data_IF_751794718382
#
_entry.id   IF_751794718382
#
_cell.length_a   1.000
_cell.length_b   1.000
_cell.length_c   1.000
_cell.angle_alpha   90.00
_cell.angle_beta   90.00
_cell.angle_gamma   90.00
#
_symmetry.space_group_name_H-M   'P 1'
#
loop_
_entity.id
_entity.type
_entity.pdbx_description
1 polymer ?
#
# COMPACT_ATOMS: atom_id res chain seq x y z
N UNK A 1 23.84 -16.86 13.26
CA UNK A 1 23.96 -15.49 12.55
C UNK A 1 22.59 -14.94 12.40
N UNK A 2 22.56 -13.80 13.21
CA UNK A 2 21.00 -13.24 12.89
C UNK A 2 21.19 -12.54 11.44
N UNK A 3 19.96 -13.08 11.03
CA UNK A 3 19.91 -12.21 9.61
C UNK A 3 19.24 -10.84 9.75
N UNK A 4 19.31 -9.62 8.79
CA UNK A 4 19.21 -8.77 8.98
C UNK A 4 17.82 -8.29 8.15
N UNK A 5 16.92 -7.49 8.38
CA UNK A 5 16.00 -7.62 7.96
C UNK A 5 15.44 -5.84 7.78
N UNK A 6 14.78 -5.67 6.65
CA UNK A 6 14.06 -3.97 7.07
C UNK A 6 12.95 -3.89 6.94
N UNK A 7 11.73 -3.48 7.79
CA UNK A 7 10.47 -3.45 7.74
C UNK A 7 10.07 -1.55 7.18
N UNK A 8 9.36 -1.59 6.11
CA UNK A 8 9.40 -0.23 5.90
C UNK A 8 7.94 0.34 5.59
N UNK A 9 7.43 1.45 6.02
CA UNK A 9 5.80 2.28 5.41
C UNK A 9 6.46 2.82 4.39
N UNK A 10 5.37 3.12 3.41
CA UNK A 10 6.33 3.30 2.24
C UNK A 10 5.73 4.91 2.06
N UNK A 11 4.21 5.54 1.89
CA UNK A 11 3.30 6.71 1.69
C UNK A 11 4.11 7.86 3.13
N UNK A 12 4.48 8.99 2.16
CA UNK A 12 5.52 9.99 3.43
C UNK A 12 6.33 9.06 4.00
N UNK A 13 6.46 7.99 3.95
CA UNK A 13 8.08 6.99 4.51
C UNK A 13 8.90 7.09 3.62
N UNK A 14 9.24 6.44 2.32
CA UNK A 14 10.05 6.08 1.56
C UNK A 14 9.77 7.30 0.27
N UNK A 15 8.45 7.75 0.43
CA UNK A 15 8.50 8.93 -0.38
C UNK A 15 8.28 10.15 -0.08
N UNK A 16 8.45 11.53 -0.58
CA UNK A 16 8.44 12.76 0.16
C UNK A 16 7.08 13.45 1.04
N UNK A 17 6.93 13.74 1.92
CA UNK A 17 6.33 14.42 2.24
C UNK A 17 5.41 15.66 1.80
N UNK A 18 6.76 16.73 0.99
CA UNK A 18 6.61 17.80 0.10
C UNK A 18 7.78 17.98 -0.57
N UNK A 19 7.34 19.13 -1.46
CA UNK A 19 8.46 19.45 -2.63
C UNK A 19 8.73 20.68 -2.93
N UNK A 20 9.19 21.75 -2.74
CA UNK A 20 9.26 22.92 -3.15
C UNK A 20 7.86 23.76 -2.38
N UNK A 21 7.74 23.54 -1.56
CA UNK A 21 6.40 24.20 -1.02
C UNK A 21 5.35 23.35 -1.44
N UNK A 22 5.08 22.71 -2.20
CA UNK A 22 3.64 21.96 -2.47
C UNK A 22 3.83 20.49 -1.96
N UNK A 23 2.51 19.41 -1.42
CA UNK A 23 2.43 18.46 -0.94
C UNK A 23 2.82 17.76 -2.02
N UNK A 24 3.60 16.16 -1.75
CA UNK A 24 3.61 15.27 -2.84
C UNK A 24 2.50 14.22 -2.82
N UNK A 25 1.93 13.20 -3.41
CA UNK A 25 1.06 12.30 -3.29
C UNK A 25 1.12 11.32 -2.52
N UNK A 26 0.14 10.53 -1.72
CA UNK A 26 0.36 9.31 -1.30
C UNK A 26 0.10 8.53 -3.07
N UNK A 27 0.22 7.42 -2.26
CA UNK A 27 -0.52 6.00 -3.37
C UNK A 27 -2.07 6.00 -4.01
N UNK A 28 -2.57 6.74 -2.66
CA UNK A 28 -4.14 6.82 -3.19
C UNK A 28 -4.25 8.37 -3.81
N UNK A 29 -3.66 9.26 -3.47
CA UNK A 29 -3.74 10.42 -4.14
C UNK A 29 -2.95 10.63 -5.88
N UNK A 30 -2.13 9.82 -5.94
CA UNK A 30 -2.08 9.63 -7.49
C UNK A 30 -3.06 9.14 -8.37
N UNK A 31 -3.49 8.40 -7.96
CA UNK A 31 -4.69 7.89 -8.75
C UNK A 31 -5.99 8.86 -8.66
N UNK A 32 -6.32 9.25 -7.16
CA UNK A 32 -7.22 10.45 -6.79
C UNK A 32 -6.80 11.44 -8.10
N UNK A 33 -5.85 12.41 -8.26
CA UNK A 33 -5.77 13.75 -8.63
C UNK A 33 -5.72 13.04 -10.01
N UNK A 34 -5.62 11.75 -10.40
CA UNK A 34 -5.10 11.34 -12.40
C UNK A 34 -6.40 11.94 -13.24
N UNK A 35 -6.23 11.79 -14.52
CA UNK A 35 -7.43 11.86 -15.32
C UNK A 35 -8.26 10.57 -15.70
N UNK A 36 -7.50 9.31 -14.89
CA UNK A 36 -8.78 8.34 -14.83
C UNK A 36 -9.72 8.87 -13.98
N UNK A 37 -9.82 9.60 -12.31
CA UNK A 37 -10.93 9.66 -12.37
C UNK A 37 -12.05 10.61 -12.33
N UNK A 38 -13.20 10.71 -12.82
CA UNK A 38 -14.13 11.17 -13.09
C UNK A 38 -14.14 12.88 -12.24
N UNK A 39 -14.68 13.90 -12.66
CA UNK A 39 -14.67 14.90 -11.60
C UNK A 39 -16.03 15.14 -10.36
N UNK A 40 -16.64 14.18 -10.77
CA UNK A 40 -17.79 13.58 -10.12
C UNK A 40 -17.35 12.88 -8.66
N UNK A 41 -16.83 11.33 -9.51
CA UNK A 41 -16.18 11.19 -8.53
C UNK A 41 -15.08 11.66 -7.42
N UNK A 42 -14.26 12.59 -7.65
CA UNK A 42 -13.29 13.47 -7.06
C UNK A 42 -13.96 14.09 -6.03
N UNK A 43 -14.95 14.53 -6.60
CA UNK A 43 -15.85 15.33 -5.31
C UNK A 43 -16.34 14.55 -4.44
N UNK A 44 -17.00 13.52 -4.72
CA UNK A 44 -17.56 12.18 -3.99
C UNK A 44 -16.18 12.11 -2.75
N UNK A 45 -14.81 12.13 -3.26
CA UNK A 45 -13.76 11.43 -2.56
C UNK A 45 -13.11 12.26 -1.69
N UNK A 46 -13.43 13.54 -2.05
CA UNK A 46 -13.23 14.75 -1.24
C UNK A 46 -14.10 14.83 -0.41
N UNK A 47 -15.34 14.80 -0.20
CA UNK A 47 -16.89 14.92 0.73
C UNK A 47 -16.26 13.96 1.31
N UNK A 48 -16.00 12.40 1.00
CA UNK A 48 -15.50 11.67 2.15
C UNK A 48 -13.85 12.42 2.77
N UNK A 49 -12.74 12.80 2.23
CA UNK A 49 -11.82 12.89 3.41
C UNK A 49 -12.25 14.00 4.21
N UNK A 50 -13.09 15.42 3.53
CA UNK A 50 -13.25 16.06 4.86
C UNK A 50 -14.23 15.81 5.63
N UNK A 51 -14.81 14.59 6.02
CA UNK A 51 -15.86 14.00 7.16
C UNK A 51 -14.63 12.85 7.85
N UNK A 52 -13.95 12.46 7.01
CA UNK A 52 -13.22 11.04 8.25
C UNK A 52 -11.82 11.02 8.52
N UNK A 53 -10.31 12.59 7.58
CA UNK A 53 -9.67 13.20 8.00
C UNK A 53 -9.33 13.99 9.52
N UNK A 54 -10.37 14.64 10.07
CA UNK A 54 -10.66 15.21 11.22
C UNK A 54 -11.02 14.06 12.21
N UNK A 55 -11.48 12.87 11.58
CA UNK A 55 -12.28 12.04 12.92
C UNK A 55 -10.48 10.91 13.21
N UNK A 56 -9.62 11.05 11.82
CA UNK A 56 -8.02 9.88 12.09
C UNK A 56 -7.36 10.66 13.18
N UNK A 57 -7.35 12.46 13.32
CA UNK A 57 -6.29 12.93 14.33
C UNK A 57 -6.83 13.27 14.90
N UNK A 58 -8.34 12.81 15.32
CA UNK A 58 -9.27 13.36 16.83
C UNK A 58 -8.25 12.86 17.85
N UNK A 59 -7.36 13.90 18.18
CA UNK A 59 -6.84 13.09 19.72
C UNK A 59 -7.52 12.65 20.98
N UNK A 60 -8.87 13.48 21.13
CA UNK A 60 -9.88 13.16 22.10
C UNK A 60 -10.64 11.45 21.76
N UNK A 61 -10.07 10.66 20.92
CA UNK A 61 -10.78 9.50 20.51
C UNK A 61 -9.27 8.82 20.43
N UNK A 62 -10.17 7.01 21.42
CA UNK A 62 -8.76 6.08 20.84
C UNK A 62 -8.80 5.39 19.53
N UNK A 63 -7.67 4.81 19.79
CA UNK A 63 -7.58 4.07 17.99
C UNK A 63 -9.03 3.39 17.47
N UNK A 64 -9.17 1.79 18.92
CA UNK A 64 -10.29 1.49 18.93
C UNK A 64 -11.91 2.00 18.46
N UNK A 65 -11.64 3.30 19.44
CA UNK A 65 -12.94 4.42 18.74
C UNK A 65 -12.81 4.45 17.18
N UNK A 66 -11.94 4.90 16.43
CA UNK A 66 -11.68 5.45 15.53
C UNK A 66 -11.88 3.87 14.20
N UNK A 67 -11.24 2.74 14.88
CA UNK A 67 -11.21 1.81 13.71
C UNK A 67 -12.59 1.73 12.49
N UNK A 68 -13.64 1.93 13.04
CA UNK A 68 -14.66 1.49 12.46
C UNK A 68 -14.90 2.71 11.34
N UNK A 69 -14.64 4.10 11.68
CA UNK A 69 -15.18 5.35 10.72
C UNK A 69 -13.81 4.53 9.52
N UNK A 70 -12.54 4.39 10.06
CA UNK A 70 -11.50 4.37 8.82
C UNK A 70 -11.76 3.05 7.92
N UNK A 71 -12.34 2.11 8.60
CA UNK A 71 -12.84 0.96 7.60
C UNK A 71 -13.91 1.58 6.90
N UNK A 72 -15.09 2.66 7.40
CA UNK A 72 -15.88 2.70 6.58
C UNK A 72 -15.32 3.61 5.59
N UNK A 73 -14.91 4.44 5.70
CA UNK A 73 -13.80 5.95 4.94
C UNK A 73 -12.85 4.60 3.90
N UNK A 74 -12.38 4.03 3.92
CA UNK A 74 -11.47 3.41 3.12
C UNK A 74 -12.57 2.48 1.93
N UNK A 75 -13.90 1.77 2.36
CA UNK A 75 -14.73 0.60 1.82
C UNK A 75 -15.03 1.78 1.02
N UNK A 76 -16.00 2.67 1.05
CA UNK A 76 -16.66 3.62 0.01
C UNK A 76 -15.53 4.49 -0.49
N UNK A 77 -14.45 4.81 -0.22
CA UNK A 77 -13.32 5.47 -1.35
C UNK A 77 -13.06 3.87 -2.24
N UNK A 78 -12.57 2.80 -1.68
CA UNK A 78 -12.23 1.93 -2.74
C UNK A 78 -13.56 1.60 -4.18
N UNK A 79 -14.81 1.54 -3.06
CA UNK A 79 -16.12 1.10 -4.12
C UNK A 79 -15.91 2.41 -5.36
N UNK A 80 -16.12 3.71 -4.85
CA UNK A 80 -15.94 4.91 -5.67
C UNK A 80 -14.51 4.52 -6.57
N UNK A 81 -13.35 4.00 -6.56
CA UNK A 81 -12.16 3.73 -7.40
C UNK A 81 -12.86 2.76 -8.17
N UNK A 82 -13.57 1.59 -7.80
CA UNK A 82 -13.58 0.46 -9.05
C UNK A 82 -14.71 0.74 -9.35
N UNK A 83 -15.91 1.53 -9.34
CA UNK A 83 -16.74 2.33 -10.26
C UNK A 83 -15.90 3.12 -11.40
N UNK A 84 -14.72 3.04 -11.46
CA UNK A 84 -14.53 4.27 -12.19
C UNK A 84 -13.54 2.77 -13.14
N UNK A 85 -13.52 1.67 -12.81
CA UNK A 85 -12.98 0.77 -14.09
C UNK A 85 -11.46 0.78 -14.46
N UNK A 86 -10.54 1.35 -13.51
CA UNK A 86 -9.36 1.94 -14.19
C UNK A 86 -8.73 0.08 -14.65
N UNK A 87 -7.74 0.06 -15.80
CA UNK A 87 -7.18 -0.40 -16.20
C UNK A 87 -5.59 -0.62 -16.04
N UNK A 88 -5.49 -2.07 -15.37
CA UNK A 88 -3.91 -2.23 -14.92
C UNK A 88 -2.71 -1.24 -16.02
N UNK A 89 -2.82 -1.31 -16.99
CA UNK A 89 -1.99 -0.86 -18.49
C UNK A 89 -1.76 0.74 -18.14
N UNK A 90 -2.94 1.62 -17.70
CA UNK A 90 -3.03 3.14 -17.41
C UNK A 90 -2.15 3.47 -16.29
N UNK A 91 -1.97 2.47 -14.96
CA UNK A 91 -1.47 2.63 -13.85
C UNK A 91 0.17 3.78 -13.90
N UNK A 92 0.59 2.79 -15.31
CA UNK A 92 2.38 3.31 -15.60
C UNK A 92 2.09 4.62 -16.19
N UNK A 93 1.11 4.97 -16.86
CA UNK A 93 0.88 6.37 -17.16
C UNK A 93 0.20 7.59 -16.17
N UNK A 94 -0.68 6.80 -15.34
CA UNK A 94 -1.05 7.77 -14.01
C UNK A 94 0.29 8.14 -13.28
N UNK A 95 1.22 7.09 -13.07
CA UNK A 95 2.21 7.64 -12.08
C UNK A 95 3.61 8.33 -12.74
N UNK A 96 3.71 7.81 -13.81
CA UNK A 96 4.15 9.12 -14.74
C UNK A 96 4.23 10.56 -14.29
N UNK A 97 2.76 10.77 -14.96
CA UNK A 97 2.40 11.97 -15.11
C UNK A 97 2.56 12.34 -13.48
N UNK A 98 2.22 11.93 -12.34
CA UNK A 98 1.89 12.04 -11.21
C UNK A 98 3.01 13.05 -10.49
N UNK A 99 3.37 13.98 -9.61
CA UNK A 99 4.15 14.46 -8.69
C UNK A 99 5.01 13.99 -7.65
N UNK A 100 4.96 12.45 -7.75
CA UNK A 100 5.82 11.06 -6.71
C UNK A 100 6.69 11.24 -6.86
N UNK A 101 7.06 11.67 -5.36
CA UNK A 101 8.99 11.67 -5.23
C UNK A 101 9.42 10.73 -3.98
N UNK A 102 10.33 10.22 -4.51
CA UNK A 102 10.91 8.90 -3.19
C UNK A 102 11.91 9.91 -2.58
N UNK A 103 12.48 9.83 -1.22
CA UNK A 103 13.29 11.19 -0.71
C UNK A 103 14.51 10.84 -1.36
N UNK A 104 15.70 12.03 -0.85
CA UNK A 104 16.66 11.96 -1.19
C UNK A 104 17.52 11.31 -0.82
N UNK A 105 18.40 10.60 -1.96
CA UNK A 105 19.24 9.11 -2.01
C UNK A 105 18.99 8.00 -1.58
N UNK A 106 16.95 7.87 -2.08
CA UNK A 106 16.26 6.83 -1.89
C UNK A 106 17.51 5.62 -3.01
N UNK A 107 17.94 6.03 -4.16
CA UNK A 107 18.80 5.06 -4.60
C UNK A 107 19.75 3.81 -3.89
N UNK A 108 20.71 4.51 -3.26
CA UNK A 108 21.81 4.16 -2.52
C UNK A 108 20.62 3.24 -1.29
N UNK A 109 19.65 3.52 -0.38
CA UNK A 109 19.46 2.48 0.41
C UNK A 109 18.95 1.41 -0.26
N UNK A 110 17.75 1.11 -1.53
CA UNK A 110 17.19 0.59 -2.19
C UNK A 110 18.86 -0.60 -2.39
N UNK A 111 19.56 -0.04 -3.27
CA UNK A 111 20.99 -0.91 -4.16
C UNK A 111 21.80 -1.18 -2.97
N UNK A 112 21.66 -0.37 -1.99
CA UNK A 112 22.50 -1.25 -1.04
C UNK A 112 22.22 -2.76 -0.11
N UNK A 113 20.77 -2.35 0.01
CA UNK A 113 19.70 -3.57 0.55
C UNK A 113 20.50 -4.81 -0.38
N UNK A 114 19.85 -4.36 -1.96
CA UNK A 114 20.05 -5.44 -2.45
C UNK A 114 21.68 -6.08 -2.61
N UNK A 115 22.00 -5.48 -3.04
CA UNK A 115 23.67 -5.65 -2.51
C UNK A 115 24.08 -6.21 -1.53
N UNK A 116 23.63 -6.54 -0.40
CA UNK A 116 23.82 -6.79 0.65
C UNK A 116 22.75 -8.36 1.04
N UNK A 117 21.87 -7.92 0.12
CA UNK A 117 21.12 -9.60 0.20
C UNK A 117 20.12 -9.31 1.85
N UNK A 118 20.14 -8.27 2.44
CA UNK A 118 19.10 -7.88 2.74
C UNK A 118 17.61 -7.60 2.49
N UNK A 119 16.44 -8.88 2.86
CA UNK A 119 15.42 -8.32 2.89
C UNK A 119 14.55 -7.19 3.00
N UNK A 120 14.01 -6.71 2.07
CA UNK A 120 13.05 -5.06 2.21
C UNK A 120 11.76 -5.64 2.42
N UNK A 121 10.96 -5.85 3.16
CA UNK A 121 9.32 -5.66 3.36
C UNK A 121 8.68 -4.16 3.81
N UNK A 122 8.41 -4.18 2.46
CA UNK A 122 7.40 -2.62 2.33
C UNK A 122 5.97 -3.04 3.19
N UNK A 123 5.61 -2.50 4.11
CA UNK A 123 4.14 -2.61 4.54
C UNK A 123 3.75 -1.07 4.53
N UNK A 124 2.65 -1.04 3.27
CA UNK A 124 1.91 0.12 3.39
C UNK A 124 0.28 -0.27 3.24
N UNK A 125 -0.19 0.80 3.66
CA UNK A 125 -1.90 0.71 3.75
C UNK A 125 -2.66 1.55 2.17
N UNK A 126 -0.85 1.60 1.67
CA UNK A 126 -1.28 2.29 0.25
C UNK A 126 -1.73 1.27 -0.87
N UNK A 127 -2.28 1.71 -2.16
CA UNK A 127 -2.05 0.84 -2.89
C UNK A 127 -0.65 0.19 -4.14
N UNK A 128 -1.01 -1.29 -3.97
CA UNK A 128 -0.07 -1.85 -4.15
C UNK A 128 0.81 -2.12 -5.19
N UNK A 129 -0.19 -1.62 -6.78
CA UNK A 129 -0.33 -1.58 -7.74
C UNK A 129 0.48 -0.06 -8.24
N UNK A 130 -0.27 1.09 -7.70
CA UNK A 130 0.52 1.98 -7.48
C UNK A 130 2.20 2.61 -7.12
N UNK A 131 2.56 1.77 -5.89
CA UNK A 131 2.87 2.35 -5.03
C UNK A 131 4.67 0.84 -5.87
N UNK A 132 4.18 -0.56 -6.53
CA UNK A 132 4.58 -1.12 -7.22
C UNK A 132 5.52 -0.08 -8.31
N UNK A 133 4.78 0.64 -9.38
CA UNK A 133 5.06 0.95 -10.27
C UNK A 133 5.86 2.84 -10.37
N UNK A 134 5.57 2.79 -8.94
CA UNK A 134 6.30 3.89 -8.34
C UNK A 134 8.04 3.79 -8.39
N UNK A 135 8.35 2.89 -7.40
CA UNK A 135 10.07 1.99 -7.48
C UNK A 135 10.07 1.53 -8.73
N UNK A 136 9.25 0.72 -9.63
CA UNK A 136 9.72 -0.03 -10.89
C UNK A 136 10.21 1.24 -11.56
N UNK A 137 9.10 2.42 -11.94
CA UNK A 137 9.68 3.69 -12.78
C UNK A 137 10.57 4.24 -12.49
N UNK A 138 11.46 3.98 -11.11
CA UNK A 138 12.60 5.08 -9.95
C UNK A 138 13.76 3.92 -10.49
N UNK A 139 13.13 2.64 -11.08
CA UNK A 139 14.87 1.43 -11.08
C UNK A 139 15.21 1.09 -9.95
N UNK A 140 14.93 0.59 -9.13
CA UNK A 140 14.72 0.34 -7.46
C UNK A 140 13.85 -0.84 -6.96
N UNK A 141 12.89 -1.47 -7.60
CA UNK A 141 12.15 -2.78 -7.54
C UNK A 141 13.36 -4.10 -8.20
N UNK A 142 14.16 -3.81 -6.89
CA UNK A 142 15.09 -5.37 -6.63
C UNK A 142 14.25 -6.52 -6.03
N UNK A 143 15.11 -7.42 -6.48
CA UNK A 143 14.34 -9.25 -6.15
C UNK A 143 14.45 -9.05 -4.56
N UNK A 144 14.98 -8.88 -3.42
CA UNK A 144 15.10 -8.60 -2.00
C UNK A 144 14.48 -8.07 -1.87
N UNK A 145 12.88 -7.50 -2.26
CA UNK A 145 11.76 -6.48 -1.90
C UNK A 145 10.22 -7.62 -1.88
N UNK A 146 9.96 -7.32 -0.96
CA UNK A 146 8.19 -7.56 -0.97
C UNK A 146 8.00 -6.76 -0.52
N UNK A 147 6.67 -6.60 -1.21
CA UNK A 147 5.24 -5.60 -0.88
C UNK A 147 3.99 -6.22 -0.04
N UNK A 148 3.87 -5.43 0.78
CA UNK A 148 2.69 -5.91 1.44
C UNK A 148 1.63 -4.69 1.45
N UNK A 149 0.42 -4.49 0.72
CA UNK A 149 -0.36 -3.30 0.62
C UNK A 149 -1.74 -3.72 0.23
N UNK A 150 -2.55 -2.78 -0.62
CA UNK A 150 -3.90 -3.34 -1.11
C UNK A 150 -3.83 -3.08 -2.34
N UNK A 151 -4.23 -4.46 -3.44
CA UNK A 151 -3.98 -4.59 -4.98
C UNK A 151 -5.25 -4.38 -5.50
N UNK A 152 -4.94 -3.76 -6.39
CA UNK A 152 -6.32 -3.83 -7.26
C UNK A 152 -6.58 -5.17 -7.91
N UNK A 153 -8.03 -5.41 -7.62
CA UNK A 153 -8.41 -6.56 -8.75
C UNK A 153 -8.59 -6.13 -10.35
N UNK A 154 -8.16 -6.77 -11.21
CA UNK A 154 -8.58 -6.55 -12.21
C UNK A 154 -9.40 -7.41 -13.34
N UNK A 155 -9.88 -8.09 -12.42
CA UNK A 155 -10.60 -8.85 -13.65
C UNK A 155 -9.76 -10.27 -13.72
N UNK A 156 -8.31 -10.47 -12.93
CA UNK A 156 -7.35 -11.39 -13.94
C UNK A 156 -7.81 -12.38 -13.05
N UNK A 157 -8.10 -13.63 -12.66
CA UNK A 157 -9.19 -14.91 -11.86
C UNK A 157 -8.12 -14.37 -10.80
N UNK A 158 -8.85 -14.20 -9.52
CA UNK A 158 -8.70 -14.72 -8.59
C UNK A 158 -7.80 -15.79 -7.89
N UNK A 159 -8.50 -17.03 -8.78
CA UNK A 159 -7.68 -18.36 -8.69
C UNK A 159 -6.03 -18.50 -9.42
N UNK A 160 -5.90 -17.64 -10.16
CA UNK A 160 -4.36 -17.29 -10.84
C UNK A 160 -3.58 -16.78 -9.59
N UNK A 161 -4.21 -16.10 -9.13
CA UNK A 161 -3.70 -15.07 -7.85
C UNK A 161 -3.22 -15.90 -6.67
N UNK A 162 -4.59 -17.03 -6.26
CA UNK A 162 -4.39 -17.98 -5.47
C UNK A 162 -3.06 -19.14 -5.28
N UNK A 163 -2.70 -19.27 -6.85
CA UNK A 163 -1.72 -20.06 -7.04
C UNK A 163 -0.64 -19.68 -7.11
N UNK A 164 -0.36 -18.39 -7.28
CA UNK A 164 0.99 -17.70 -7.08
C UNK A 164 1.28 -17.18 -5.65
N UNK A 165 0.04 -17.23 -4.86
CA UNK A 165 -0.17 -16.86 -3.43
C UNK A 165 0.72 -18.30 -2.48
N UNK A 166 0.45 -19.39 -3.12
CA UNK A 166 0.10 -21.10 -2.51
C UNK A 166 2.15 -21.13 -2.90
N UNK A 167 2.38 -20.42 -4.56
CA UNK A 167 3.78 -20.94 -4.54
C UNK A 167 4.49 -19.95 -3.62
N UNK A 168 4.28 -19.15 -3.21
CA UNK A 168 5.17 -17.64 -2.88
C UNK A 168 5.27 -17.72 -1.57
N UNK A 169 4.70 -18.02 -0.71
CA UNK A 169 4.09 -17.93 0.84
C UNK A 169 3.38 -19.52 1.39
N UNK A 170 4.28 -19.84 2.59
CA UNK A 170 3.85 -20.82 3.23
C UNK A 170 2.56 -20.90 3.79
N UNK A 171 1.69 -19.87 4.29
CA UNK A 171 0.59 -19.36 4.74
C UNK A 171 -0.03 -18.62 3.56
N UNK A 172 -1.49 -19.13 3.26
CA UNK A 172 -2.31 -17.97 2.55
C UNK A 172 -3.36 -17.96 3.34
N UNK A 173 -4.08 -16.97 4.06
CA UNK A 173 -5.57 -16.80 4.93
C UNK A 173 -6.60 -15.81 3.71
N UNK A 174 -7.37 -16.77 3.76
CA UNK A 174 -8.36 -16.41 2.66
C UNK A 174 -10.00 -16.51 3.45
N UNK A 175 -10.46 -15.16 3.75
CA UNK A 175 -11.23 -14.34 4.23
C UNK A 175 -11.41 -15.13 5.77
N UNK A 176 -10.08 -15.07 6.14
CA UNK A 176 -9.84 -15.03 7.98
C UNK A 176 -9.63 -13.84 8.25
N UNK A 177 -10.36 -13.80 9.38
CA UNK A 177 -10.88 -12.56 10.38
C UNK A 177 -10.70 -12.69 11.97
N UNK A 178 -9.71 -13.93 12.00
CA UNK A 178 -9.11 -14.50 13.10
C UNK A 178 -8.18 -14.48 13.69
N UNK A 179 -7.56 -14.52 15.08
CA UNK A 179 -6.31 -14.40 15.15
C UNK A 179 -5.99 -16.02 15.59
N UNK A 180 -6.58 -17.10 14.78
CA UNK A 180 -6.44 -18.35 15.14
C UNK A 180 -4.74 -18.85 14.00
N UNK A 181 -4.81 -18.79 13.36
CA UNK A 181 -3.89 -18.81 12.83
C UNK A 181 -2.35 -17.91 13.26
N UNK A 182 -2.61 -16.66 13.25
CA UNK A 182 -1.37 -16.04 13.73
C UNK A 182 -0.99 -16.68 15.26
N UNK A 183 -2.15 -17.00 15.91
CA UNK A 183 -2.17 -17.65 17.29
C UNK A 183 -1.38 -18.65 17.52
N UNK A 184 -1.63 -19.38 16.59
CA UNK A 184 -0.87 -20.93 16.37
C UNK A 184 0.07 -20.49 16.06
N UNK A 185 0.70 -19.38 15.09
CA UNK A 185 2.23 -19.62 14.70
C UNK A 185 3.09 -19.08 15.84
N UNK A 186 2.56 -18.30 16.54
CA UNK A 186 3.18 -17.57 18.10
C UNK A 186 3.33 -18.74 18.68
N UNK A 187 2.07 -19.15 19.15
CA UNK A 187 2.40 -20.80 19.86
C UNK A 187 3.47 -21.90 19.51
N UNK A 188 3.51 -21.90 18.43
CA UNK A 188 5.02 -22.63 17.82
C UNK A 188 6.32 -21.88 17.75
N UNK A 189 6.14 -20.74 17.67
CA UNK A 189 7.41 -20.24 17.89
C UNK A 189 7.68 -19.93 19.41
N UNK A 190 7.05 -19.58 20.36
CA UNK A 190 7.16 -19.63 21.57
C UNK A 190 7.29 -20.56 22.19
N UNK A 191 7.36 -22.09 21.82
CA UNK A 191 7.30 -23.02 22.37
C UNK A 191 5.86 -23.55 23.40
N UNK A 192 4.70 -22.68 23.83
CA UNK A 192 3.42 -22.78 24.04
C UNK A 192 2.76 -23.48 23.37
N UNK A 193 2.66 -24.91 24.21
CA UNK A 193 1.67 -25.51 23.42
C UNK A 193 -0.40 -25.52 24.34
#
# INVERSE_FOLDING_TARGET
VAQELVMSDFDMTLTRFAYNGARCPTCYAILEDSVLISGDCKKMLKDLLNKYYPIEFDASRTVEEKVPDMVDWWTKAHELLIEQKIQKDQLARVVKDSNAMLRKEYKFFFDHLDKKEIPLVIFSAGIGDVLEEVIIQAGVFHSNIMVFSNYMDFDEKVEDWRESYLNRYDIVLEKDETMDVPNAILRYITGHQ
#
